data_IF_566450609300
#
_entry.id   IF_566450609300
#
_cell.length_a   1.000
_cell.length_b   1.000
_cell.length_c   1.000
_cell.angle_alpha   90.00
_cell.angle_beta   90.00
_cell.angle_gamma   90.00
#
_symmetry.space_group_name_H-M   'P 1'
#
loop_
_entity.id
_entity.type
_entity.pdbx_description
1 polymer ?
#
# COMPACT_ATOMS: atom_id res chain seq x y z
N UNK A 1 -30.42 -14.38 20.30
CA UNK A 1 -29.65 -15.36 19.54
C UNK A 1 -28.26 -15.24 19.07
N UNK A 2 -27.51 -15.91 20.04
CA UNK A 2 -25.82 -16.16 20.13
C UNK A 2 -25.86 -16.98 18.86
N UNK A 3 -25.71 -17.00 17.61
CA UNK A 3 -25.03 -17.96 16.69
C UNK A 3 -23.77 -17.83 16.67
N UNK A 4 -23.44 -18.93 17.39
CA UNK A 4 -22.21 -18.86 17.29
C UNK A 4 -21.09 -19.06 16.37
N UNK A 5 -20.00 -17.76 16.30
CA UNK A 5 -19.26 -17.95 14.74
C UNK A 5 -18.56 -18.92 14.86
N UNK A 6 -18.98 -20.11 13.88
CA UNK A 6 -18.04 -21.43 13.95
C UNK A 6 -16.93 -20.72 13.00
N UNK A 7 -15.73 -20.99 13.12
CA UNK A 7 -15.10 -20.28 12.58
C UNK A 7 -15.20 -21.49 11.49
N UNK A 8 -14.92 -20.58 10.56
CA UNK A 8 -14.80 -20.67 8.91
C UNK A 8 -13.62 -20.84 8.61
N UNK A 9 -13.61 -22.62 8.37
CA UNK A 9 -12.42 -23.02 7.83
C UNK A 9 -11.18 -21.92 6.68
N UNK A 10 -10.41 -21.95 7.28
CA UNK A 10 -9.46 -20.78 6.13
C UNK A 10 -9.42 -21.56 4.64
N UNK A 11 -9.71 -21.10 3.73
CA UNK A 11 -10.02 -21.81 2.93
C UNK A 11 -8.41 -21.90 1.99
N UNK A 12 -8.03 -22.68 1.33
CA UNK A 12 -6.93 -22.45 0.74
C UNK A 12 -6.52 -21.73 0.08
N UNK A 13 -7.83 -21.22 -0.88
CA UNK A 13 -7.69 -19.86 -1.98
C UNK A 13 -7.42 -18.62 -0.93
N UNK A 14 -8.02 -18.48 0.36
CA UNK A 14 -7.61 -17.34 0.81
C UNK A 14 -5.82 -16.84 1.28
N UNK A 15 -5.99 -18.25 1.68
CA UNK A 15 -4.56 -18.56 1.86
C UNK A 15 -3.37 -18.25 0.88
N UNK A 16 -4.07 -18.42 -0.22
CA UNK A 16 -2.83 -18.70 -1.61
C UNK A 16 -3.07 -16.60 -1.89
N UNK A 17 -4.31 -16.46 -1.71
CA UNK A 17 -4.60 -15.06 -1.93
C UNK A 17 -3.36 -14.16 -1.30
N UNK A 18 -3.75 -14.21 0.06
CA UNK A 18 -3.31 -14.25 1.36
C UNK A 18 -1.45 -13.73 0.86
N UNK A 19 -1.11 -15.20 0.22
CA UNK A 19 0.68 -15.48 -0.35
C UNK A 19 0.67 -14.63 -1.57
N UNK A 20 -0.33 -14.46 -2.57
CA UNK A 20 0.20 -13.63 -4.12
C UNK A 20 0.13 -11.56 -3.31
N UNK A 21 -1.16 -11.86 -2.18
CA UNK A 21 -0.88 -10.57 -1.58
C UNK A 21 0.47 -9.99 -1.15
N UNK A 22 0.64 -10.99 -0.38
CA UNK A 22 2.52 -10.78 0.21
C UNK A 22 3.67 -10.79 -0.75
N UNK A 23 3.30 -11.55 -1.70
CA UNK A 23 4.34 -11.76 -2.63
C UNK A 23 4.03 -10.59 -3.39
N UNK A 24 3.44 -10.05 -3.94
CA UNK A 24 3.41 -8.70 -4.37
C UNK A 24 4.02 -7.42 -3.73
N UNK A 25 3.49 -7.70 -2.22
CA UNK A 25 4.33 -6.87 -1.42
C UNK A 25 5.45 -5.99 -1.26
N UNK A 26 6.20 -7.22 -1.45
CA UNK A 26 7.88 -7.66 -1.35
C UNK A 26 8.35 -6.06 -2.52
N UNK A 27 8.18 -6.40 -3.71
CA UNK A 27 8.67 -5.54 -4.58
C UNK A 27 8.07 -4.05 -4.51
N UNK A 28 6.80 -3.80 -3.98
CA UNK A 28 6.36 -2.70 -3.89
C UNK A 28 6.21 -2.19 -2.50
N UNK A 29 6.66 -2.63 -1.69
CA UNK A 29 7.09 -2.16 -0.58
C UNK A 29 8.61 -1.49 -0.62
N UNK A 30 9.60 -2.53 -1.10
CA UNK A 30 10.64 -1.87 -1.83
C UNK A 30 10.79 -0.97 -2.45
N UNK A 31 10.03 -0.29 -3.23
CA UNK A 31 9.92 0.90 -4.60
C UNK A 31 9.04 2.31 -3.75
N UNK A 32 8.28 1.51 -2.59
CA UNK A 32 7.75 2.65 -1.80
C UNK A 32 8.64 3.45 -0.76
N UNK A 33 9.68 2.36 -0.58
CA UNK A 33 10.69 2.87 0.27
C UNK A 33 11.72 3.79 -0.40
N UNK A 34 12.27 3.60 -1.34
CA UNK A 34 12.89 4.29 -2.68
C UNK A 34 11.53 5.41 -2.85
N UNK A 35 10.57 5.80 -2.91
CA UNK A 35 9.98 6.83 -3.45
C UNK A 35 9.95 8.04 -2.19
N UNK A 36 10.64 7.39 -1.01
CA UNK A 36 10.36 8.86 0.09
C UNK A 36 11.15 9.36 0.04
N UNK A 37 11.74 9.50 -1.18
CA UNK A 37 12.57 10.90 -1.83
C UNK A 37 11.83 12.16 -2.26
N UNK A 38 10.99 11.42 -2.67
CA UNK A 38 9.56 12.15 -3.77
C UNK A 38 9.13 13.45 -2.85
N UNK A 39 8.07 14.29 -3.49
CA UNK A 39 7.39 15.48 -2.94
C UNK A 39 6.15 14.28 -2.29
N UNK A 40 5.64 14.88 -1.47
CA UNK A 40 4.67 14.11 -0.28
C UNK A 40 3.49 13.63 -0.81
N UNK A 41 2.57 13.96 -1.38
CA UNK A 41 1.67 13.66 -2.54
C UNK A 41 2.06 12.91 -3.28
N UNK A 42 3.01 13.04 -4.08
CA UNK A 42 3.52 12.07 -4.95
C UNK A 42 3.14 10.48 -4.83
N UNK A 43 3.92 10.58 -3.45
CA UNK A 43 4.08 9.07 -2.44
C UNK A 43 2.92 9.03 -2.04
N UNK A 44 2.12 9.69 -1.77
CA UNK A 44 0.75 9.34 -1.33
C UNK A 44 -0.28 8.57 -2.62
N UNK A 45 -0.37 9.19 -3.29
CA UNK A 45 -0.96 8.54 -5.10
C UNK A 45 -0.22 7.44 -5.23
N UNK A 46 1.30 7.08 -5.05
CA UNK A 46 2.24 5.81 -5.13
C UNK A 46 1.11 4.66 -4.33
N UNK A 47 0.83 5.00 -3.38
CA UNK A 47 0.42 4.06 -2.18
C UNK A 47 -0.92 3.62 -2.41
N UNK A 48 -2.07 4.76 -2.87
CA UNK A 48 -3.24 4.04 -3.00
C UNK A 48 -2.94 3.32 -4.28
N UNK A 49 -2.56 3.87 -5.25
CA UNK A 49 -2.24 3.03 -7.26
C UNK A 49 -1.79 1.62 -6.90
N UNK A 50 -0.84 1.86 -5.96
CA UNK A 50 -0.09 0.53 -5.59
C UNK A 50 -0.98 -0.82 -4.79
N UNK A 51 -1.89 -0.30 -3.92
CA UNK A 51 -2.31 -1.27 -2.99
C UNK A 51 -3.57 -1.52 -3.86
N UNK A 52 -3.94 -0.45 -4.33
CA UNK A 52 -5.15 -0.77 -5.48
C UNK A 52 -4.77 -2.05 -6.86
N UNK A 53 -3.85 -2.17 -6.84
CA UNK A 53 -2.73 -3.61 -7.67
C UNK A 53 -3.01 -4.37 -6.84
N UNK A 54 -2.70 -4.53 -5.63
CA UNK A 54 -1.90 -5.51 -5.00
C UNK A 54 -3.72 -6.04 -4.88
N UNK A 55 -4.78 -5.48 -4.15
CA UNK A 55 -6.08 -5.70 -3.82
C UNK A 55 -6.70 -6.02 -5.15
N UNK A 56 -6.52 -6.13 -6.17
CA UNK A 56 -7.31 -6.55 -7.85
C UNK A 56 -6.24 -8.01 -7.96
N UNK A 57 -5.46 -8.35 -7.77
CA UNK A 57 -4.56 -9.37 -7.56
C UNK A 57 -4.87 -10.34 -6.46
N UNK A 58 -5.46 -9.96 -5.44
CA UNK A 58 -5.90 -10.74 -3.90
C UNK A 58 -7.48 -10.85 -4.83
N UNK A 59 -7.92 -10.24 -4.85
CA UNK A 59 -9.21 -10.27 -5.85
C UNK A 59 -9.39 -11.42 -6.61
N UNK A 60 -8.56 -11.61 -7.91
CA UNK A 60 -8.85 -12.26 -8.60
C UNK A 60 -8.29 -13.37 -8.94
N UNK A 61 -7.42 -14.13 -7.39
CA UNK A 61 -7.12 -15.45 -7.21
C UNK A 61 -8.30 -15.67 -5.77
N UNK A 62 -8.46 -14.98 -5.22
CA UNK A 62 -9.74 -15.24 -4.27
C UNK A 62 -11.00 -15.22 -5.17
N UNK A 63 -11.55 -14.96 -6.06
CA UNK A 63 -12.85 -14.39 -6.80
C UNK A 63 -13.29 -16.01 -7.28
N UNK A 64 -12.47 -17.08 -7.28
CA UNK A 64 -13.62 -18.52 -7.45
C UNK A 64 -14.15 -19.04 -6.15
N UNK A 65 -13.53 -18.56 -5.08
CA UNK A 65 -14.18 -19.37 -3.66
C UNK A 65 -15.12 -18.21 -3.00
N UNK A 66 -15.41 -17.33 -3.36
CA UNK A 66 -16.77 -16.20 -2.64
C UNK A 66 -18.13 -17.23 -2.61
N UNK A 67 -19.12 -16.61 -1.47
CA UNK A 67 -18.33 -15.69 -1.19
C UNK A 67 -17.59 -15.82 0.85
N UNK A 68 -17.31 -14.82 0.94
CA UNK A 68 -15.97 -15.24 2.24
C UNK A 68 -16.71 -14.05 3.15
N UNK A 69 -17.01 -14.50 4.23
CA UNK A 69 -17.01 -13.51 5.72
C UNK A 69 -16.22 -12.37 5.82
N UNK A 70 -17.07 -11.05 6.11
CA UNK A 70 -16.12 -10.03 5.94
C UNK A 70 -15.47 -9.57 6.88
N UNK A 71 -15.09 -10.01 7.92
CA UNK A 71 -14.53 -10.01 9.02
C UNK A 71 -12.88 -10.73 8.72
N UNK A 72 -12.79 -11.89 7.79
CA UNK A 72 -11.78 -13.11 7.34
C UNK A 72 -11.14 -11.68 6.11
N UNK A 73 -12.20 -11.03 5.34
CA UNK A 73 -11.40 -9.96 4.24
C UNK A 73 -11.15 -9.18 5.17
N UNK A 74 -11.24 -8.49 5.88
CA UNK A 74 -10.63 -7.32 6.97
C UNK A 74 -9.65 -7.42 7.03
N UNK A 75 -9.09 -9.21 8.14
CA UNK A 75 -7.89 -9.33 8.41
C UNK A 75 -6.99 -9.90 6.86
N UNK A 76 -7.16 -10.06 5.89
CA UNK A 76 -6.26 -10.53 5.11
C UNK A 76 -5.59 -9.01 4.68
N UNK A 77 -7.03 -8.45 4.08
CA UNK A 77 -6.22 -6.59 3.56
C UNK A 77 -5.57 -6.19 4.64
N UNK A 78 -5.69 -6.12 6.24
CA UNK A 78 -4.97 -5.20 6.90
C UNK A 78 -3.70 -6.43 6.94
N UNK A 79 -3.27 -7.80 7.19
CA UNK A 79 -2.29 -7.91 7.36
C UNK A 79 -1.21 -7.75 5.52
N UNK A 80 -2.32 -7.79 4.78
CA UNK A 80 -1.23 -7.24 2.86
C UNK A 80 -0.61 -6.07 3.63
N UNK A 81 -1.02 -5.32 3.97
CA UNK A 81 -1.08 -3.83 4.22
C UNK A 81 -0.35 -3.48 4.97
N UNK A 82 -0.16 -4.42 6.43
CA UNK A 82 0.52 -4.42 7.06
C UNK A 82 2.48 -5.02 6.43
N UNK A 83 2.18 -6.08 5.58
CA UNK A 83 3.39 -6.45 5.24
C UNK A 83 4.29 -5.57 4.10
N UNK A 84 3.32 -4.70 3.46
CA UNK A 84 3.73 -3.34 2.38
C UNK A 84 4.29 -2.70 3.23
N UNK A 85 3.52 -2.53 4.29
CA UNK A 85 4.43 -1.17 5.14
C UNK A 85 5.52 -1.46 6.07
N UNK A 86 5.68 -2.96 6.30
CA UNK A 86 6.94 -3.46 6.95
C UNK A 86 7.79 -3.83 6.03
N UNK A 87 7.28 -4.03 5.05
CA UNK A 87 8.75 -4.06 3.74
C UNK A 87 9.17 -2.54 3.44
N UNK A 88 8.19 -2.09 3.42
CA UNK A 88 8.58 -0.65 3.28
C UNK A 88 9.77 0.46 3.93
N UNK A 89 9.49 -0.15 5.52
CA UNK A 89 9.86 0.38 6.65
C UNK A 89 11.57 -0.63 6.60
N UNK A 90 11.47 -1.55 6.13
CA UNK A 90 12.77 -2.34 5.98
C UNK A 90 13.76 -1.90 4.93
N UNK A 91 12.84 -1.71 3.69
CA UNK A 91 13.41 -0.56 2.72
C UNK A 91 14.18 0.71 2.79
N UNK A 92 13.81 1.41 3.47
CA UNK A 92 14.42 2.79 4.43
C UNK A 92 15.83 2.98 5.46
N UNK A 93 15.08 1.31 6.17
CA UNK A 93 16.81 0.95 7.00
C UNK A 93 17.33 0.45 6.15
N UNK A 94 17.36 -0.06 5.25
CA UNK A 94 18.42 -0.30 3.99
C UNK A 94 18.94 0.61 3.31
N UNK A 95 17.77 1.67 3.03
CA UNK A 95 18.32 2.74 1.90
C UNK A 95 19.22 3.76 2.66
N UNK A 96 18.69 3.80 3.97
CA UNK A 96 20.23 4.57 4.84
C UNK A 96 20.85 3.91 5.48
N UNK A 97 21.32 2.74 5.29
CA UNK A 97 22.45 2.29 5.83
C UNK A 97 23.34 1.90 4.31
N UNK A 98 22.71 1.74 3.21
CA UNK A 98 22.76 1.33 2.12
C UNK A 98 23.17 -0.42 1.90
N UNK A 99 22.95 -1.25 0.63
CA UNK A 99 22.74 -2.64 0.71
C UNK A 99 23.86 -3.23 -0.67
N UNK A 100 24.24 -4.00 -0.79
CA UNK A 100 24.36 -4.97 -1.98
C UNK A 100 23.78 -5.48 -2.98
N UNK A 101 23.77 -4.98 -4.12
CA UNK A 101 22.62 -6.04 -5.16
C UNK A 101 23.12 -6.79 -6.05
N UNK A 102 23.20 -8.01 -6.15
CA UNK A 102 23.77 -8.99 -7.49
C UNK A 102 22.77 -8.44 -8.32
N UNK A 103 24.23 -8.18 -10.12
CA UNK A 103 23.60 -7.11 -11.38
C UNK A 103 24.40 -8.52 -11.94
N UNK A 104 24.00 -8.82 -13.14
CA UNK A 104 24.73 -9.44 -14.23
C UNK A 104 25.48 -8.65 -14.52
N UNK A 105 26.87 -9.13 -14.65
CA UNK A 105 27.55 -8.40 -15.56
C UNK A 105 28.38 -9.17 -16.59
N UNK A 106 29.56 -8.62 -17.28
CA UNK A 106 29.95 -9.28 -18.40
C UNK A 106 31.12 -10.58 -17.92
N UNK A 107 31.24 -10.61 -16.91
CA UNK A 107 31.90 -11.61 -16.50
C UNK A 107 31.28 -12.84 -15.39
N UNK A 108 29.95 -12.41 -15.70
CA UNK A 108 28.86 -13.25 -14.27
C UNK A 108 28.26 -11.84 -13.35
N UNK A 109 27.77 -12.96 -12.10
CA UNK A 109 27.35 -12.26 -11.00
C UNK A 109 28.37 -11.32 -10.44
N UNK A 110 27.80 -10.03 -10.55
CA UNK A 110 28.89 -9.14 -10.14
C UNK A 110 27.96 -8.28 -8.64
N UNK A 111 28.15 -8.09 -7.84
CA UNK A 111 27.98 -6.91 -6.76
C UNK A 111 28.14 -6.01 -6.26
N UNK A 112 27.19 -5.05 -6.75
CA UNK A 112 27.29 -3.53 -6.87
C UNK A 112 26.36 -3.39 -5.64
N UNK A 113 27.11 -2.06 -4.96
CA UNK A 113 27.05 -1.40 -3.85
C UNK A 113 25.90 -0.42 -3.95
N UNK A 114 24.71 -0.40 -3.60
CA UNK A 114 23.75 1.07 -3.75
C UNK A 114 24.06 1.48 -2.44
N UNK A 115 24.80 3.11 -2.24
CA UNK A 115 25.25 4.14 -1.88
C UNK A 115 23.59 4.67 -0.81
N UNK A 116 23.61 4.47 0.59
CA UNK A 116 22.45 4.76 1.22
C UNK A 116 23.00 6.34 1.67
N UNK A 117 21.80 6.64 2.53
CA UNK A 117 22.12 7.99 3.34
C UNK A 117 23.21 8.36 4.32
N UNK A 118 23.88 7.18 4.55
CA UNK A 118 24.69 7.39 5.73
C UNK A 118 26.47 7.34 4.84
N UNK A 119 26.40 6.87 3.69
CA UNK A 119 27.70 6.95 2.79
C UNK A 119 27.74 8.38 2.14
N UNK A 120 26.64 9.24 2.64
CA UNK A 120 26.91 10.48 1.84
C UNK A 120 28.21 11.21 2.17
N UNK A 121 28.69 10.98 3.86
CA UNK A 121 29.79 10.89 4.04
C UNK A 121 31.01 10.61 3.10
N UNK A 122 31.12 9.50 2.48
CA UNK A 122 31.93 8.90 1.61
C UNK A 122 32.03 9.41 0.39
N UNK A 123 30.80 10.06 -0.33
CA UNK A 123 31.01 11.30 -1.61
C UNK A 123 31.41 12.30 -1.07
N UNK A 124 31.06 12.86 0.05
CA UNK A 124 31.86 14.30 0.21
C UNK A 124 33.26 13.93 0.43
N UNK A 125 33.58 13.01 0.62
CA UNK A 125 35.01 12.60 1.03
C UNK A 125 35.99 12.32 -0.39
N UNK A 126 34.84 12.03 -1.51
CA UNK A 126 35.74 11.61 -2.97
C UNK A 126 35.79 12.96 -3.64
N UNK A 127 34.86 14.22 -3.34
CA UNK A 127 34.84 15.33 -3.98
C UNK A 127 36.48 15.72 -3.70
N UNK A 128 37.36 15.42 -3.10
CA UNK A 128 38.67 16.24 -3.08
C UNK A 128 40.00 15.12 -3.66
N UNK A 129 39.38 14.03 -3.07
CA UNK A 129 40.75 12.60 -3.72
C UNK A 129 40.13 11.66 -4.43
N UNK A 130 41.17 11.31 -5.50
CA UNK A 130 40.82 10.13 -6.38
C UNK A 130 41.03 8.94 -5.28
N UNK A 131 40.43 7.54 -5.06
CA UNK A 131 40.09 6.79 -4.81
C UNK A 131 39.96 5.55 -5.85
N UNK A 132 40.93 4.24 -5.37
CA UNK A 132 40.80 3.37 -6.31
C UNK A 132 39.36 2.42 -6.10
N UNK A 133 39.01 1.51 -6.72
CA UNK A 133 37.70 0.85 -6.53
C UNK A 133 37.70 -0.05 -4.98
N UNK A 134 38.59 -0.48 -4.86
CA UNK A 134 39.24 -1.38 -3.55
C UNK A 134 39.08 -0.34 -2.17
N UNK A 135 39.52 0.69 -2.26
CA UNK A 135 39.54 1.89 -1.55
C UNK A 135 38.35 2.30 -1.23
N UNK A 136 37.06 2.74 -2.37
CA UNK A 136 35.56 2.60 -2.52
C UNK A 136 35.15 1.66 -1.76
N UNK A 137 35.08 1.08 -1.68
CA UNK A 137 34.51 -0.77 -0.93
C UNK A 137 34.73 -0.58 0.15
N UNK A 138 36.48 -0.36 1.02
CA UNK A 138 36.60 -0.33 2.10
C UNK A 138 36.05 0.38 3.00
N UNK A 139 35.78 2.00 2.57
CA UNK A 139 35.57 2.98 2.73
C UNK A 139 33.77 2.85 3.09
N UNK A 140 33.10 2.48 2.20
CA UNK A 140 31.68 1.93 2.66
C UNK A 140 31.24 1.16 3.20
N UNK A 141 32.17 0.15 3.60
CA UNK A 141 32.09 -1.18 4.51
C UNK A 141 32.40 -0.59 5.73
N UNK A 142 33.69 0.27 6.12
CA UNK A 142 33.85 1.10 7.47
C UNK A 142 32.68 2.05 7.66
N UNK A 143 31.86 2.99 6.93
CA UNK A 143 31.27 3.35 7.28
C UNK A 143 29.42 3.22 7.46
N UNK A 144 29.27 1.85 6.97
CA UNK A 144 28.67 0.98 7.05
C UNK A 144 28.74 0.44 8.36
N UNK A 145 29.85 0.06 9.03
CA UNK A 145 29.92 -0.89 10.33
C UNK A 145 29.74 0.21 11.72
N UNK A 146 30.38 1.44 10.99
CA UNK A 146 30.59 2.79 12.02
C UNK A 146 28.95 3.17 12.22
N UNK A 147 28.08 3.72 11.52
CA UNK A 147 26.70 3.74 11.59
C UNK A 147 25.65 2.63 12.39
N UNK A 148 26.01 1.36 12.07
CA UNK A 148 25.57 0.35 13.03
C UNK A 148 25.73 -0.17 14.25
N UNK A 149 27.21 0.46 14.80
CA UNK A 149 27.54 0.49 15.60
C UNK A 149 27.21 1.58 16.53
N UNK A 150 26.99 2.66 16.15
CA UNK A 150 26.45 4.09 16.80
C UNK A 150 24.76 4.01 17.02
N UNK A 151 24.32 3.30 15.89
CA UNK A 151 23.09 3.08 16.50
C UNK A 151 22.34 1.90 17.63
N UNK A 152 23.94 0.88 17.78
CA UNK A 152 23.80 0.24 18.61
C UNK A 152 23.61 0.90 20.03
N UNK A 153 24.83 1.46 19.81
CA UNK A 153 25.21 2.52 21.47
C UNK A 153 24.14 3.43 21.45
N UNK A 154 23.26 4.07 20.52
CA UNK A 154 22.74 5.69 21.22
C UNK A 154 21.11 4.76 20.75
N UNK A 155 20.75 3.97 20.25
CA UNK A 155 19.23 3.50 20.09
C UNK A 155 19.91 1.95 20.16
N UNK A 156 19.68 0.68 21.58
CA UNK A 156 19.40 -0.23 21.82
C UNK A 156 18.30 -1.04 21.08
N UNK A 157 18.36 -2.12 20.58
CA UNK A 157 19.09 -2.76 20.27
C UNK A 157 20.22 -2.79 19.17
N UNK A 158 19.80 -1.53 17.96
CA UNK A 158 20.64 -1.41 17.09
C UNK A 158 19.81 -2.20 15.70
N UNK A 159 20.44 -2.84 14.55
CA UNK A 159 19.54 -2.90 14.22
C UNK A 159 18.45 -2.10 13.41
N UNK A 160 17.10 -3.09 12.67
CA UNK A 160 15.98 -1.98 12.24
C UNK A 160 15.24 -2.02 13.94
N UNK A 161 14.90 -2.56 14.90
CA UNK A 161 14.58 -1.71 15.75
C UNK A 161 15.35 -0.56 16.68
N UNK A 162 16.34 0.00 16.56
CA UNK A 162 17.67 0.90 17.00
C UNK A 162 17.37 1.93 16.26
N UNK A 163 17.39 1.87 14.44
CA UNK A 163 16.31 2.47 13.44
C UNK A 163 14.94 3.16 13.33
N UNK A 164 13.89 2.32 13.53
CA UNK A 164 12.71 2.91 14.51
C UNK A 164 12.87 3.87 15.68
N UNK A 165 13.93 3.68 16.59
CA UNK A 165 13.60 4.27 17.97
C UNK A 165 14.70 5.32 16.87
N UNK A 166 15.39 5.76 16.37
CA UNK A 166 16.35 6.61 15.95
C UNK A 166 15.32 7.74 15.28
N UNK A 167 14.83 7.12 14.28
CA UNK A 167 13.45 8.20 13.67
C UNK A 167 12.48 8.53 14.44
N UNK A 168 12.42 8.08 15.70
CA UNK A 168 10.99 8.56 16.16
C UNK A 168 12.08 9.57 16.99
N UNK A 169 13.00 9.50 17.36
CA UNK A 169 13.42 10.59 18.65
C UNK A 169 14.39 11.31 17.59
N UNK A 170 14.57 11.22 16.33
CA UNK A 170 14.99 12.46 15.82
C UNK A 170 16.53 13.00 16.22
N UNK A 171 16.85 12.02 16.75
CA UNK A 171 18.22 12.89 17.23
C UNK A 171 19.29 12.52 16.06
N UNK A 172 20.13 13.49 15.90
CA UNK A 172 21.33 13.52 15.02
C UNK A 172 22.38 12.14 15.59
N UNK A 173 23.07 11.47 14.72
CA UNK A 173 24.33 10.54 15.04
C UNK A 173 25.41 11.32 14.16
N UNK A 174 26.49 11.91 15.32
CA UNK A 174 27.30 12.05 14.96
C UNK A 174 28.43 10.81 14.41
N UNK A 175 28.74 11.11 12.85
CA UNK A 175 29.54 9.81 12.02
C UNK A 175 30.87 10.48 12.08
N UNK A 176 32.15 9.80 12.47
CA UNK A 176 33.34 10.22 12.27
C UNK A 176 33.45 9.77 10.57
N UNK A 177 34.08 10.83 9.97
CA UNK A 177 34.83 10.68 8.96
C UNK A 177 36.20 10.02 8.91
N UNK A 178 36.73 9.00 8.05
CA UNK A 178 37.25 7.99 8.35
C UNK A 178 38.62 8.74 7.91
N UNK A 179 38.65 9.96 6.81
CA UNK A 179 40.31 10.85 6.86
C UNK A 179 40.24 12.26 7.21
N UNK A 180 38.96 12.33 8.21
CA UNK A 180 39.11 13.74 8.92
C UNK A 180 38.59 13.68 10.48
N UNK A 181 39.18 14.65 10.88
CA UNK A 181 39.13 15.02 12.73
C UNK A 181 37.43 15.45 12.58
N UNK A 182 36.72 16.00 11.76
CA UNK A 182 35.56 16.21 11.38
C UNK A 182 34.35 15.40 11.50
N UNK A 183 32.91 15.08 12.22
CA UNK A 183 32.00 14.40 11.98
C UNK A 183 31.12 14.97 11.24
N UNK A 184 30.40 14.21 10.55
CA UNK A 184 29.08 14.30 9.81
C UNK A 184 27.52 13.88 10.98
N UNK A 185 27.31 15.00 11.04
CA UNK A 185 25.92 14.97 11.31
C UNK A 185 24.56 14.05 10.60
N UNK A 186 24.52 12.32 10.80
CA UNK A 186 23.58 12.15 10.23
C UNK A 186 21.90 12.50 11.24
N UNK A 187 21.23 13.08 10.23
CA UNK A 187 19.90 13.29 10.46
C UNK A 187 18.84 12.46 9.78
N UNK A 188 17.78 11.80 10.19
CA UNK A 188 16.57 11.30 9.23
C UNK A 188 15.83 12.58 8.17
N UNK A 189 15.90 12.49 7.16
CA UNK A 189 14.96 13.59 6.66
C UNK A 189 13.58 13.71 7.04
N UNK A 190 12.99 13.03 7.52
CA UNK A 190 12.11 12.73 8.50
C UNK A 190 11.94 12.12 9.71
N UNK A 191 11.85 12.55 10.95
CA UNK A 191 12.21 12.52 12.14
C UNK A 191 10.70 12.91 12.89
N UNK A 192 10.14 12.21 14.12
CA UNK A 192 9.91 12.32 15.07
C UNK A 192 8.23 11.90 14.93
N UNK A 193 7.60 12.94 15.21
CA UNK A 193 5.50 12.76 14.01
C UNK A 193 5.80 12.92 13.18
N UNK A 194 6.34 13.81 12.19
CA UNK A 194 6.24 14.04 10.91
C UNK A 194 6.41 12.23 10.41
N UNK A 195 7.78 11.84 10.57
CA UNK A 195 7.78 10.67 10.00
C UNK A 195 6.75 9.49 10.66
N UNK A 196 6.22 9.51 11.74
CA UNK A 196 4.71 8.74 12.76
C UNK A 196 3.89 9.11 11.61
N UNK A 197 3.31 10.35 11.46
CA UNK A 197 2.42 10.67 10.56
C UNK A 197 1.73 9.74 8.95
N UNK A 198 3.23 10.02 8.12
CA UNK A 198 3.68 9.36 7.07
C UNK A 198 3.49 7.92 7.40
N UNK A 199 4.15 7.43 8.16
CA UNK A 199 3.79 5.71 8.06
C UNK A 199 2.61 5.55 8.48
N UNK A 200 1.58 6.48 9.18
CA UNK A 200 0.05 5.90 9.31
C UNK A 200 -0.08 6.00 8.09
N UNK A 201 -0.68 7.12 7.45
CA UNK A 201 -0.82 7.74 6.28
C UNK A 201 -0.88 6.59 5.42
N UNK A 202 0.41 6.49 4.97
CA UNK A 202 0.46 5.14 3.90
C UNK A 202 0.13 3.66 4.48
N UNK A 203 -0.05 3.47 5.64
CA UNK A 203 -0.65 1.84 6.44
C UNK A 203 -2.47 2.73 5.51
N UNK A 204 -3.00 3.26 6.36
CA UNK A 204 -4.13 4.24 6.03
C UNK A 204 -4.78 3.87 4.44
N UNK A 205 -4.08 4.93 3.54
CA UNK A 205 -4.61 4.43 2.73
C UNK A 205 -4.27 3.37 1.42
N UNK A 206 -2.83 2.38 2.18
CA UNK A 206 -2.57 1.00 1.27
C UNK A 206 -3.84 0.30 1.75
N UNK A 207 -4.04 0.39 2.83
CA UNK A 207 -5.18 -0.93 3.75
C UNK A 207 -6.48 0.03 2.57
N UNK A 208 -6.70 1.02 2.89
CA UNK A 208 -8.35 1.29 2.20
C UNK A 208 -7.94 1.00 0.58
N UNK A 209 -6.91 0.84 0.10
CA UNK A 209 -6.89 0.72 -1.65
C UNK A 209 -7.11 -1.21 -1.73
N UNK A 210 -6.28 -1.43 -0.79
CA UNK A 210 -6.58 -2.78 -0.87
C UNK A 210 -7.95 -3.53 -0.52
N UNK A 211 -8.14 -3.15 0.53
CA UNK A 211 -10.01 -3.83 1.21
C UNK A 211 -11.10 -2.82 0.14
N UNK A 212 -11.08 -1.71 -0.46
CA UNK A 212 -11.63 -1.48 -1.49
C UNK A 212 -12.49 -2.57 -2.35
N UNK A 213 -10.65 -3.45 -2.99
CA UNK A 213 -11.48 -4.75 -3.53
C UNK A 213 -11.45 -5.83 -2.90
N UNK A 214 -10.94 -6.37 -1.79
CA UNK A 214 -11.04 -7.88 -1.62
C UNK A 214 -12.37 -7.57 -0.56
N UNK A 215 -13.58 -6.29 -0.38
CA UNK A 215 -14.26 -6.42 0.14
C UNK A 215 -15.49 -6.86 -0.50
N UNK A 216 -15.49 -6.65 -1.96
CA UNK A 216 -15.72 -7.25 -3.27
C UNK A 216 -16.17 -8.79 -3.23
N UNK A 217 -15.20 -9.74 -2.40
CA UNK A 217 -15.49 -10.62 -2.42
C UNK A 217 -16.50 -11.38 -1.09
N UNK A 218 -16.95 -10.52 -0.59
CA UNK A 218 -18.15 -10.66 0.88
C UNK A 218 -19.56 -11.24 0.26
N UNK A 219 -20.36 -11.67 0.95
CA UNK A 219 -22.06 -11.62 0.42
C UNK A 219 -22.10 -10.60 -0.03
N UNK A 220 -22.58 -10.24 -0.93
CA UNK A 220 -23.72 -9.09 -1.60
C UNK A 220 -24.61 -9.11 -0.06
N UNK A 221 -24.07 -7.68 -0.12
CA UNK A 221 -25.29 -6.96 0.81
C UNK A 221 -26.91 -7.24 0.87
N UNK A 222 -27.22 -7.86 1.26
CA UNK A 222 -28.74 -7.86 0.64
C UNK A 222 -29.09 -6.51 0.24
N UNK A 223 -29.68 -6.83 -1.15
CA UNK A 223 -30.00 -4.93 -1.90
C UNK A 223 -30.92 -5.06 -0.49
N UNK A 224 -31.02 -4.05 -0.01
CA UNK A 224 -31.79 -3.13 0.75
C UNK A 224 -33.36 -3.88 -0.16
N UNK A 225 -34.00 -4.41 0.23
CA UNK A 225 -35.13 -5.34 -0.68
C UNK A 225 -35.88 -3.80 -1.01
N UNK A 226 -35.42 -3.52 -2.16
CA UNK A 226 -35.81 -2.33 -2.81
C UNK A 226 -37.11 -2.05 -2.89
N UNK A 227 -37.92 -1.84 -2.16
CA UNK A 227 -39.60 -1.08 -1.69
C UNK A 227 -39.83 -1.49 -3.42
N UNK A 228 -40.33 -3.11 -3.59
CA UNK A 228 -40.65 -2.89 -5.29
C UNK A 228 -41.86 -2.66 -5.11
N UNK A 229 -41.88 -0.79 -5.62
CA UNK A 229 -42.94 -0.72 -5.67
C UNK A 229 -44.43 -1.17 -5.51
N UNK A 230 -44.79 -1.36 -4.17
CA UNK A 230 -45.92 -2.24 -3.81
C UNK A 230 -46.90 -2.44 -5.45
N UNK A 231 -46.83 -2.99 -6.00
CA UNK A 231 -47.23 -2.60 -7.48
C UNK A 231 -48.96 -3.25 -7.35
N UNK A 232 -48.96 -1.54 -6.59
CA UNK A 232 -50.99 -1.62 -6.94
C UNK A 232 -50.84 -1.26 -8.23
N UNK A 233 -52.23 -2.04 -8.64
CA UNK A 233 -52.76 -1.94 -10.50
C UNK A 233 -52.42 -0.54 -10.30
N UNK A 234 -51.53 -0.01 -11.55
CA UNK A 234 -52.25 1.03 -12.45
C UNK A 234 -53.49 1.20 -13.02
N UNK A 235 -54.71 1.68 -11.62
CA UNK A 235 -55.73 1.43 -12.00
C UNK A 235 -56.19 2.47 -13.38
N UNK A 236 -56.48 1.41 -14.32
CA UNK A 236 -56.31 1.70 -15.95
C UNK A 236 -57.10 2.70 -16.17
N UNK A 237 -56.60 4.27 -15.88
CA UNK A 237 -56.77 5.22 -16.77
C UNK A 237 -57.71 4.86 -18.36
N UNK A 238 -57.62 4.17 -18.75
CA UNK A 238 -58.01 3.83 -20.12
C UNK A 238 -59.45 3.34 -20.12
N UNK A 239 -60.00 3.60 -18.59
CA UNK A 239 -61.68 3.28 -19.03
C UNK A 239 -62.15 4.95 -18.84
N UNK A 240 -62.04 6.17 -18.81
CA UNK A 240 -62.54 7.38 -18.65
C UNK A 240 -62.27 7.41 -20.38
N UNK A 241 -61.07 7.45 -21.27
CA UNK A 241 -61.08 7.73 -22.83
C UNK A 241 -61.55 7.13 -23.39
N UNK A 242 -61.95 5.72 -23.17
CA UNK A 242 -62.91 4.84 -23.75
C UNK A 242 -64.17 5.33 -23.89
N UNK A 243 -64.89 5.92 -22.81
CA UNK A 243 -66.02 6.57 -22.73
C UNK A 243 -66.18 7.42 -23.47
N UNK A 244 -65.50 8.12 -23.64
CA UNK A 244 -65.33 9.70 -24.19
C UNK A 244 -65.62 9.81 -25.56
N UNK A 245 -64.61 8.72 -26.35
CA UNK A 245 -64.73 8.24 -28.22
C UNK A 245 -65.85 7.60 -28.09
N UNK A 246 -66.64 7.04 -27.43
CA UNK A 246 -67.71 6.34 -28.04
C UNK A 246 -69.11 7.32 -28.28
N UNK A 247 -69.13 8.46 -27.60
CA UNK A 247 -70.20 9.26 -27.40
C UNK A 247 -70.22 10.30 -28.71
N UNK A 248 -69.06 10.50 -28.93
CA UNK A 248 -68.82 11.63 -30.14
C UNK A 248 -69.15 10.72 -31.37
N UNK A 249 -69.11 9.58 -31.68
CA UNK A 249 -69.30 9.15 -32.59
C UNK A 249 -70.74 8.88 -33.18
N UNK A 250 -71.77 8.65 -32.09
CA UNK A 250 -73.27 8.72 -32.43
C UNK A 250 -73.56 9.95 -32.79
N UNK A 251 -73.51 10.80 -32.22
CA UNK A 251 -74.20 12.57 -32.76
C UNK A 251 -73.86 13.18 -34.45
N UNK A 252 -73.39 12.57 -35.34
CA UNK A 252 -73.45 12.42 -36.29
C UNK A 252 -73.91 12.07 -37.61
N UNK A 253 -74.64 10.99 -37.27
CA UNK A 253 -75.16 10.09 -38.03
C UNK A 253 -76.42 10.07 -38.39
N UNK A 254 -77.90 11.24 -37.87
CA UNK A 254 -79.22 11.33 -38.03
C UNK A 254 -79.21 12.29 -38.86
N UNK A 255 -78.36 12.98 -39.54
CA UNK A 255 -78.58 14.53 -40.21
C UNK A 255 -78.22 14.20 -41.87
N UNK A 256 -79.17 12.65 -42.26
CA UNK A 256 -78.99 12.80 -44.06
C UNK A 256 -79.79 11.57 -44.30
N UNK A 257 -81.05 12.04 -44.22
CA UNK A 257 -82.30 11.91 -44.81
C UNK A 257 -83.73 13.03 -44.88
N UNK A 258 -82.57 13.88 -46.01
CA UNK A 258 -84.41 14.50 -45.85
C UNK A 258 -84.07 15.00 -47.57
#
# INVERSE_FOLDING_TARGET
MNDTNAAVPLSWRLLGALGAGCLCALPVGWLLATLVLLPFFLGLFFCMLLGLLIGAVIFRVAAPGKPFARPTLWLVGLAVAACVCFVSLVGEYYNVRGYDLPFPGTQGWQWHSVDGDATTCVRQTFAHRSFTPDQISQLRSETRQNFLNLLATHHPPGGLPGFVRWSLNGQALECPRIFSPHTTSLVPKQSGVKWVIRLVLAFVLTAGAILSQVLGLGPASPAADEDKPDDKPVETEDARTKAASHAAHKAGQDDATG
#
